data_IF_469925938535
#
_entry.id   IF_469925938535
#
_cell.length_a   1.000
_cell.length_b   1.000
_cell.length_c   1.000
_cell.angle_alpha   90.00
_cell.angle_beta   90.00
_cell.angle_gamma   90.00
#
_symmetry.space_group_name_H-M   'P 1'
#
loop_
_entity.id
_entity.type
_entity.pdbx_description
1 polymer ?
#
# COMPACT_ATOMS: atom_id res chain seq x y z
N UNK A 1 27.38 19.61 10.11
CA UNK A 1 25.44 20.00 10.22
C UNK A 1 25.30 19.81 8.50
N UNK A 2 25.53 20.42 7.46
CA UNK A 2 24.79 20.40 6.02
C UNK A 2 25.03 19.57 5.97
N UNK A 3 26.11 18.38 5.75
CA UNK A 3 25.83 16.76 4.97
C UNK A 3 24.93 16.18 5.63
N UNK A 4 24.75 15.88 6.85
CA UNK A 4 23.70 15.29 7.39
C UNK A 4 22.53 15.79 6.92
N UNK A 5 21.76 16.83 6.88
CA UNK A 5 20.44 17.57 6.46
C UNK A 5 20.88 17.32 5.26
N UNK A 6 21.19 17.14 4.03
CA UNK A 6 21.51 17.21 2.84
C UNK A 6 20.93 15.36 2.82
N UNK A 7 21.64 14.46 3.62
CA UNK A 7 21.65 12.67 3.17
C UNK A 7 20.01 12.66 3.97
N UNK A 8 19.77 13.29 5.07
CA UNK A 8 18.22 12.96 5.13
C UNK A 8 17.14 13.64 4.63
N UNK A 9 17.17 14.72 3.52
CA UNK A 9 16.52 15.12 2.69
C UNK A 9 16.59 13.99 1.27
N UNK A 10 17.87 13.68 0.91
CA UNK A 10 17.72 12.34 -0.26
C UNK A 10 16.77 10.97 0.42
N UNK A 11 17.03 10.65 1.08
CA UNK A 11 16.58 9.63 1.59
C UNK A 11 15.47 9.69 1.72
N UNK A 12 14.63 11.08 2.14
CA UNK A 12 13.21 11.34 2.44
C UNK A 12 12.00 10.87 1.04
N UNK A 13 12.93 12.12 -0.01
CA UNK A 13 12.56 11.95 -0.98
C UNK A 13 12.79 10.53 -1.73
N UNK A 14 13.79 9.97 -1.82
CA UNK A 14 13.77 8.64 -2.67
C UNK A 14 13.13 8.17 -2.35
N UNK A 15 12.63 8.26 -0.54
CA UNK A 15 11.58 6.97 -0.29
C UNK A 15 10.40 7.08 -0.66
N UNK A 16 9.77 8.30 -1.13
CA UNK A 16 8.11 9.33 -1.46
C UNK A 16 7.93 8.98 -3.02
N UNK A 17 8.97 9.15 -3.40
CA UNK A 17 9.61 9.01 -5.09
C UNK A 17 9.15 7.45 -5.56
N UNK A 18 9.81 6.35 -4.32
CA UNK A 18 9.71 4.87 -4.86
C UNK A 18 8.22 4.19 -4.28
N UNK A 19 7.58 5.41 -2.90
CA UNK A 19 6.28 5.14 -2.37
C UNK A 19 5.62 5.24 -3.68
N UNK A 20 5.65 6.47 -4.07
CA UNK A 20 4.35 6.89 -5.25
C UNK A 20 4.24 5.91 -6.33
N UNK A 21 5.47 5.84 -6.62
CA UNK A 21 5.71 5.09 -7.82
C UNK A 21 5.25 3.45 -7.50
N UNK A 22 5.34 3.06 -6.51
CA UNK A 22 4.46 1.79 -6.37
C UNK A 22 3.38 2.09 -6.54
N UNK A 23 2.69 2.89 -5.67
CA UNK A 23 1.33 3.10 -6.36
C UNK A 23 0.65 3.16 -7.32
N UNK A 24 1.92 3.78 -8.17
CA UNK A 24 1.21 4.22 -9.55
C UNK A 24 0.85 2.99 -10.21
N UNK A 25 2.20 2.13 -10.26
CA UNK A 25 2.34 0.99 -10.48
C UNK A 25 1.01 0.10 -10.43
N UNK A 26 0.61 -0.37 -9.27
CA UNK A 26 -0.36 -0.98 -9.29
C UNK A 26 -1.66 -0.21 -9.24
N UNK A 27 -1.66 0.80 -9.46
CA UNK A 27 -3.29 1.56 -10.44
C UNK A 27 -2.85 1.44 -12.03
N UNK A 28 -1.57 1.97 -12.30
CA UNK A 28 -1.30 1.64 -13.67
C UNK A 28 -1.52 0.25 -14.27
N UNK A 29 -0.35 -0.23 -14.01
CA UNK A 29 -0.59 -1.88 -14.79
C UNK A 29 -1.77 -2.74 -14.69
N UNK A 30 -2.70 -2.63 -13.75
CA UNK A 30 -4.27 -3.43 -14.43
C UNK A 30 -5.05 -2.70 -15.15
N UNK A 31 -4.64 -1.40 -15.57
CA UNK A 31 -5.86 -0.34 -16.62
C UNK A 31 -4.90 -0.56 -17.69
N UNK A 32 -3.89 -0.57 -17.69
CA UNK A 32 -3.05 -0.86 -19.28
C UNK A 32 -2.92 -2.16 -19.65
N UNK A 33 -3.20 -3.38 -19.01
CA UNK A 33 -3.36 -4.80 -19.16
C UNK A 33 -4.53 -4.64 -19.54
N UNK A 34 -5.89 -4.21 -18.41
CA UNK A 34 -7.45 -4.76 -19.06
C UNK A 34 -7.22 -6.16 -18.04
N UNK A 35 -6.08 -6.04 -16.70
CA UNK A 35 -6.46 -6.92 -15.67
C UNK A 35 -7.51 -6.56 -14.51
N UNK A 36 -8.11 -7.15 -13.69
CA UNK A 36 -8.92 -7.13 -12.85
C UNK A 36 -8.18 -7.54 -11.69
N UNK A 37 -7.70 -6.49 -10.45
CA UNK A 37 -7.49 -7.13 -8.92
C UNK A 37 -8.09 -7.25 -8.43
N UNK A 38 -8.29 -8.40 -8.00
CA UNK A 38 -9.30 -9.52 -7.10
C UNK A 38 -8.29 -9.78 -5.68
N UNK A 39 -8.92 -9.38 -4.15
CA UNK A 39 -8.19 -10.02 -3.22
C UNK A 39 -8.78 -11.76 -2.82
N UNK A 40 -7.87 -12.38 -2.22
CA UNK A 40 -7.94 -14.00 -2.34
C UNK A 40 -7.98 -13.80 -0.47
N UNK A 41 -9.45 -14.14 -0.34
CA UNK A 41 -10.05 -14.86 1.25
C UNK A 41 -9.65 -15.90 2.16
N UNK A 42 -9.90 -16.63 1.58
CA UNK A 42 -9.74 -18.29 1.71
C UNK A 42 -8.13 -18.87 1.41
N UNK A 43 -7.70 -20.25 1.95
CA UNK A 43 -6.32 -20.61 1.87
C UNK A 43 -6.69 -22.13 0.45
N UNK A 44 -8.01 -21.91 0.26
CA UNK A 44 -8.67 -22.98 -0.89
C UNK A 44 -7.32 -23.34 -2.05
N UNK A 45 -6.18 -22.27 -2.44
CA UNK A 45 -5.46 -22.35 -3.65
C UNK A 45 -4.39 -22.28 -2.77
N UNK A 46 -4.00 -22.59 -1.72
CA UNK A 46 -2.71 -22.62 -1.05
C UNK A 46 -2.19 -23.86 -0.73
N UNK A 47 -0.65 -23.82 -1.63
CA UNK A 47 0.31 -23.35 -1.36
C UNK A 47 0.76 -22.36 -2.52
N UNK A 48 -0.19 -22.53 -3.78
CA UNK A 48 -0.33 -21.99 -5.14
C UNK A 48 -0.21 -20.29 -4.88
N UNK A 49 -1.43 -19.98 -4.72
CA UNK A 49 -2.27 -18.98 -4.12
C UNK A 49 -2.06 -18.61 -2.89
N UNK A 50 -1.27 -17.27 -2.34
CA UNK A 50 -1.17 -17.46 -0.84
C UNK A 50 -3.16 -16.61 -0.31
N UNK A 51 -3.12 -17.17 0.68
CA UNK A 51 -4.53 -15.95 1.59
C UNK A 51 -4.16 -14.87 1.74
N UNK A 52 -4.75 -13.77 1.26
CA UNK A 52 -4.35 -12.51 1.38
C UNK A 52 -3.71 -12.00 0.18
N UNK A 53 -3.25 -13.17 -0.86
CA UNK A 53 -2.90 -12.47 -2.18
C UNK A 53 -3.77 -11.18 -2.60
N UNK A 54 -3.36 -10.65 -3.65
CA UNK A 54 -4.15 -9.96 -4.40
C UNK A 54 -3.81 -10.90 -6.01
N UNK A 55 -4.86 -10.76 -7.14
CA UNK A 55 -4.76 -11.24 -7.69
C UNK A 55 -4.83 -10.40 -9.21
N UNK A 56 -4.15 -11.02 -10.20
CA UNK A 56 -4.63 -10.01 -11.43
C UNK A 56 -5.48 -11.01 -12.19
N UNK A 57 -6.66 -10.76 -12.90
CA UNK A 57 -7.20 -11.46 -13.96
C UNK A 57 -7.37 -10.86 -15.13
N UNK A 58 -7.48 -12.00 -16.42
CA UNK A 58 -7.20 -11.48 -17.68
C UNK A 58 -8.74 -11.78 -18.32
N UNK A 59 -9.55 -11.08 -18.62
CA UNK A 59 -10.57 -11.80 -19.71
C UNK A 59 -9.95 -12.43 -21.03
N UNK A 60 -10.89 -13.65 -20.78
CA UNK A 60 -10.42 -14.57 -21.68
C UNK A 60 -11.35 -15.52 -22.65
N UNK A 61 -11.12 -15.77 -23.90
CA UNK A 61 -12.41 -16.37 -24.19
C UNK A 61 -12.25 -17.83 -23.39
N UNK A 62 -13.37 -18.19 -22.89
CA UNK A 62 -13.69 -19.55 -22.28
C UNK A 62 -13.13 -20.63 -22.79
N UNK A 63 -13.46 -20.51 -24.59
CA UNK A 63 -13.16 -21.82 -25.56
C UNK A 63 -11.41 -22.16 -25.22
N UNK A 64 -10.47 -21.24 -24.91
CA UNK A 64 -9.29 -21.24 -25.19
C UNK A 64 -8.80 -21.85 -23.77
N UNK A 65 -9.80 -21.91 -22.40
CA UNK A 65 -9.12 -22.77 -21.17
C UNK A 65 -9.38 -24.05 -21.21
N UNK A 66 -8.23 -24.37 -20.52
CA UNK A 66 -7.83 -26.10 -21.13
C UNK A 66 -7.54 -26.48 -18.88
N UNK A 67 -7.46 -27.94 -18.78
CA UNK A 67 -7.25 -28.14 -17.49
C UNK A 67 -6.06 -27.59 -17.24
N UNK A 68 -5.55 -27.27 -15.57
CA UNK A 68 -4.38 -26.71 -15.23
C UNK A 68 -4.62 -25.28 -15.43
N UNK A 69 -5.11 -24.48 -15.81
CA UNK A 69 -5.95 -22.99 -16.00
C UNK A 69 -6.37 -22.76 -14.75
N UNK A 70 -5.90 -21.53 -14.06
CA UNK A 70 -6.75 -21.24 -12.79
C UNK A 70 -7.36 -20.04 -12.97
N UNK A 71 -8.98 -20.26 -12.47
CA UNK A 71 -9.99 -19.34 -13.43
C UNK A 71 -10.75 -18.53 -11.81
N UNK A 72 -11.02 -17.19 -12.05
CA UNK A 72 -12.06 -17.24 -11.13
C UNK A 72 -13.54 -16.56 -11.54
N UNK A 73 -14.15 -17.11 -11.00
CA UNK A 73 -15.75 -16.73 -11.72
C UNK A 73 -16.70 -16.53 -10.71
N UNK A 74 -18.07 -16.36 -10.69
CA UNK A 74 -19.39 -15.92 -10.12
C UNK A 74 -19.88 -16.59 -9.93
N UNK A 75 -20.21 -16.84 -8.23
CA UNK A 75 -21.22 -17.75 -7.77
C UNK A 75 -22.36 -17.93 -8.22
N UNK A 76 -23.17 -16.41 -8.29
CA UNK A 76 -24.57 -16.85 -9.43
C UNK A 76 -24.64 -15.38 -9.54
N UNK A 77 -25.47 -15.28 -10.82
CA UNK A 77 -26.10 -13.88 -11.47
C UNK A 77 -26.59 -12.89 -10.24
N UNK A 78 -25.84 -11.70 -10.63
CA UNK A 78 -25.97 -10.64 -9.62
C UNK A 78 -25.54 -10.58 -8.13
N UNK A 79 -24.48 -11.77 -8.31
CA UNK A 79 -23.68 -11.45 -6.44
C UNK A 79 -22.28 -11.44 -6.87
N UNK A 80 -21.76 -10.24 -5.98
CA UNK A 80 -20.87 -9.99 -6.01
C UNK A 80 -19.83 -10.42 -5.44
N UNK A 81 -20.19 -12.19 -5.67
CA UNK A 81 -19.26 -13.04 -4.64
C UNK A 81 -18.48 -13.79 -6.32
N UNK A 82 -17.09 -14.41 -6.14
CA UNK A 82 -16.09 -14.96 -6.76
C UNK A 82 -15.20 -16.03 -5.99
N UNK A 83 -15.07 -17.20 -7.09
CA UNK A 83 -14.24 -18.24 -6.11
C UNK A 83 -13.27 -17.85 -7.42
N UNK A 84 -11.73 -18.80 -6.66
CA UNK A 84 -11.34 -18.79 -8.09
C UNK A 84 -10.48 -20.13 -7.55
N UNK A 85 -10.13 -21.05 -8.93
CA UNK A 85 -10.30 -22.34 -8.43
C UNK A 85 -9.35 -22.91 -9.92
N UNK A 86 -9.01 -23.89 -9.83
CA UNK A 86 -8.03 -24.66 -11.41
C UNK A 86 -9.29 -25.49 -11.49
N UNK A 87 -9.09 -25.37 -12.88
CA UNK A 87 -9.63 -26.05 -14.41
C UNK A 87 -9.16 -27.44 -13.75
N UNK A 88 -9.83 -28.98 -13.30
CA UNK A 88 -9.56 -30.00 -13.60
C UNK A 88 -10.15 -30.41 -14.81
N UNK A 89 -11.13 -30.30 -14.96
CA UNK A 89 -11.51 -30.95 -16.32
C UNK A 89 -12.72 -29.93 -17.17
N UNK A 90 -12.93 -30.44 -18.44
CA UNK A 90 -13.91 -29.58 -18.98
C UNK A 90 -14.88 -30.41 -19.94
N UNK A 91 -16.09 -29.72 -19.56
CA UNK A 91 -17.56 -30.53 -19.96
C UNK A 91 -18.26 -29.82 -21.10
N UNK A 92 -17.49 -29.82 -22.57
CA UNK A 92 -18.06 -29.32 -23.64
C UNK A 92 -19.47 -30.06 -24.23
N UNK A 93 -20.13 -31.38 -23.77
CA UNK A 93 -21.12 -31.42 -23.72
C UNK A 93 -21.96 -31.15 -23.41
N UNK A 94 -22.04 -30.58 -22.26
CA UNK A 94 -23.25 -29.88 -21.72
C UNK A 94 -23.50 -28.90 -22.33
N UNK A 95 -24.92 -28.23 -21.47
CA UNK A 95 -25.82 -26.93 -22.25
C UNK A 95 -26.15 -26.44 -20.68
N UNK A 96 -25.40 -25.00 -20.40
CA UNK A 96 -24.61 -24.52 -21.32
C UNK A 96 -23.10 -25.35 -20.80
N UNK A 97 -21.95 -25.61 -21.98
CA UNK A 97 -20.58 -25.96 -21.53
C UNK A 97 -20.11 -25.31 -20.12
N UNK A 98 -19.33 -26.44 -19.47
CA UNK A 98 -18.73 -25.98 -18.26
C UNK A 98 -17.74 -26.70 -18.29
N UNK A 99 -17.23 -26.20 -16.72
CA UNK A 99 -15.44 -26.57 -16.03
C UNK A 99 -15.98 -27.23 -14.93
N UNK A 100 -15.28 -28.33 -14.83
CA UNK A 100 -15.02 -28.45 -13.05
C UNK A 100 -13.56 -28.06 -12.56
N UNK A 101 -14.15 -27.65 -11.50
CA UNK A 101 -12.99 -26.77 -10.98
C UNK A 101 -12.47 -27.62 -9.48
N UNK A 102 -11.20 -27.11 -9.11
CA UNK A 102 -11.07 -27.71 -7.59
C UNK A 102 -9.55 -26.62 -7.23
N UNK A 103 -10.00 -26.36 -5.65
CA UNK A 103 -9.41 -25.58 -5.29
C UNK A 103 -7.70 -26.57 -4.97
N UNK A 104 -6.77 -25.90 -5.04
CA UNK A 104 -5.40 -26.59 -5.22
C UNK A 104 -4.82 -27.43 -3.62
N UNK A 105 -5.90 -26.72 -3.06
CA UNK A 105 -5.54 -27.18 -1.04
C UNK A 105 -7.19 -28.19 -0.60
N UNK A 106 -7.95 -28.58 -1.64
CA UNK A 106 -9.18 -29.02 -1.45
C UNK A 106 -9.25 -30.46 -1.56
N UNK A 107 -9.81 -31.53 -0.54
CA UNK A 107 -9.56 -32.73 -0.93
C UNK A 107 -10.53 -33.44 -1.99
N UNK A 108 -10.83 -32.87 -2.99
CA UNK A 108 -11.94 -33.28 -4.29
C UNK A 108 -12.03 -31.96 -4.92
N UNK A 109 -12.87 -32.53 -5.97
CA UNK A 109 -13.28 -31.00 -7.09
C UNK A 109 -14.70 -30.36 -6.73
N UNK A 110 -14.89 -29.19 -6.90
CA UNK A 110 -16.33 -28.71 -6.53
C UNK A 110 -17.08 -29.37 -7.01
N UNK A 111 -18.27 -29.48 -6.31
CA UNK A 111 -19.64 -30.52 -6.55
C UNK A 111 -20.33 -29.79 -7.65
N UNK A 112 -20.14 -28.20 -7.75
CA UNK A 112 -21.06 -27.34 -9.04
C UNK A 112 -20.55 -27.36 -9.84
N UNK A 113 -20.49 -27.70 -11.22
CA UNK A 113 -19.53 -27.05 -12.42
C UNK A 113 -20.08 -25.80 -12.64
N UNK A 114 -18.91 -25.31 -13.26
CA UNK A 114 -18.73 -23.90 -13.24
C UNK A 114 -19.15 -23.75 -14.93
N UNK A 115 -20.36 -22.56 -15.17
CA UNK A 115 -20.65 -22.53 -16.64
C UNK A 115 -19.78 -21.67 -17.45
N UNK A 116 -19.37 -21.69 -18.76
CA UNK A 116 -18.38 -20.71 -19.24
C UNK A 116 -18.76 -19.32 -19.27
N UNK A 117 -20.10 -18.98 -19.06
CA UNK A 117 -20.56 -17.33 -19.07
C UNK A 117 -20.22 -16.89 -17.45
N UNK A 118 -20.28 -17.52 -16.89
CA UNK A 118 -19.77 -16.99 -14.80
C UNK A 118 -18.11 -17.04 -14.86
N UNK A 119 -17.47 -17.72 -16.13
CA UNK A 119 -15.96 -17.28 -15.73
C UNK A 119 -15.69 -15.53 -15.98
N UNK A 120 -14.91 -14.80 -14.80
CA UNK A 120 -14.54 -14.02 -15.17
C UNK A 120 -13.37 -13.61 -15.79
N UNK A 121 -12.38 -14.14 -15.43
CA UNK A 121 -11.01 -14.68 -16.41
C UNK A 121 -9.98 -15.41 -15.95
N UNK A 122 -9.24 -15.45 -16.98
CA UNK A 122 -7.73 -16.17 -15.67
C UNK A 122 -6.92 -15.64 -15.28
N UNK A 123 -6.65 -16.54 -14.02
CA UNK A 123 -5.22 -15.76 -13.10
C UNK A 123 -4.35 -15.88 -14.01
N UNK A 124 -3.76 -14.18 -14.28
CA UNK A 124 -2.58 -14.05 -14.63
C UNK A 124 -1.15 -13.24 -13.63
N UNK A 125 -1.50 -13.32 -12.86
CA UNK A 125 -0.19 -13.16 -12.25
C UNK A 125 -1.00 -12.53 -10.88
N UNK A 126 -0.88 -13.23 -9.58
CA UNK A 126 -0.47 -13.20 -8.32
C UNK A 126 0.39 -12.64 -7.41
N UNK A 127 0.09 -11.41 -6.23
CA UNK A 127 0.53 -10.66 -5.05
C UNK A 127 0.52 -10.88 -4.15
N UNK A 128 1.54 -11.74 -3.33
CA UNK A 128 0.75 -11.66 -1.73
C UNK A 128 1.51 -10.75 -1.04
N UNK A 129 1.05 -11.17 0.07
CA UNK A 129 1.13 -10.04 0.94
C UNK A 129 0.47 -8.67 0.77
N UNK A 130 -0.57 -8.20 -0.55
CA UNK A 130 -1.00 -6.56 -0.53
C UNK A 130 -2.21 -6.52 -0.09
N UNK A 131 -3.20 -7.88 -0.19
CA UNK A 131 -4.28 -7.50 0.90
C UNK A 131 -3.81 -7.71 2.53
N UNK A 132 -2.84 -8.65 3.09
CA UNK A 132 -2.56 -8.03 3.91
C UNK A 132 -2.24 -6.64 4.71
N UNK A 133 -1.29 -6.12 3.94
CA UNK A 133 -0.66 -4.68 3.86
C UNK A 133 -2.31 -3.41 3.74
N UNK A 134 -3.10 -4.28 2.82
CA UNK A 134 -4.46 -3.24 2.61
C UNK A 134 -5.01 -3.24 3.98
N UNK A 135 -5.52 -4.69 4.31
CA UNK A 135 -6.06 -4.78 6.13
C UNK A 135 -5.34 -4.54 7.17
N UNK A 136 -3.99 -3.88 7.22
CA UNK A 136 -3.24 -3.58 8.07
C UNK A 136 -3.42 -1.92 8.16
N UNK A 137 -2.94 -1.55 6.24
CA UNK A 137 -3.63 0.03 6.27
C UNK A 137 -5.14 0.61 6.76
N UNK A 138 -6.05 0.04 6.71
CA UNK A 138 -7.15 0.50 6.75
C UNK A 138 -7.40 -0.10 8.11
N UNK A 139 -6.89 -0.81 9.27
CA UNK A 139 -7.23 -1.57 10.26
C UNK A 139 -7.01 -0.71 11.15
N UNK A 140 -7.60 -0.66 12.39
CA UNK A 140 -7.42 0.01 13.79
C UNK A 140 -6.12 0.33 13.83
N UNK A 141 -5.09 -0.99 14.22
CA UNK A 141 -3.96 -1.09 14.11
C UNK A 141 -3.24 -0.08 13.32
N UNK A 142 -3.13 -0.33 12.14
CA UNK A 142 -2.71 0.41 10.83
C UNK A 142 -3.12 2.27 11.10
N UNK A 143 -4.46 2.44 11.16
CA UNK A 143 -4.61 3.81 11.73
C UNK A 143 -3.87 4.90 12.59
N UNK A 144 -3.37 3.64 14.01
CA UNK A 144 -3.50 3.87 14.89
C UNK A 144 -1.73 4.41 14.89
N UNK A 145 -1.01 3.34 14.25
CA UNK A 145 0.69 3.32 14.21
C UNK A 145 0.78 4.88 13.01
N UNK A 146 -0.14 5.13 11.90
CA UNK A 146 -0.20 6.09 10.96
C UNK A 146 -0.17 7.34 11.97
N UNK A 147 -1.17 7.67 12.68
CA UNK A 147 -1.40 8.61 13.87
C UNK A 147 -0.23 8.82 14.71
N UNK A 148 0.12 7.48 15.03
CA UNK A 148 1.27 8.09 15.52
C UNK A 148 2.46 8.46 15.31
N UNK A 149 3.06 7.91 14.13
CA UNK A 149 3.53 8.66 12.81
C UNK A 149 3.61 9.65 12.54
N UNK A 150 2.75 10.20 12.22
CA UNK A 150 2.11 11.70 12.10
C UNK A 150 2.29 12.71 13.25
N UNK A 151 1.73 12.15 14.54
CA UNK A 151 2.10 12.62 15.75
C UNK A 151 3.56 13.02 15.96
N UNK A 152 4.48 11.95 15.98
CA UNK A 152 6.19 11.81 15.90
C UNK A 152 6.73 12.72 15.02
N UNK A 153 6.31 13.13 13.74
CA UNK A 153 6.67 13.58 13.19
C UNK A 153 6.59 15.50 12.80
N UNK A 154 5.12 15.23 13.58
CA UNK A 154 5.18 16.97 13.99
C UNK A 154 5.54 17.66 14.88
N UNK A 155 5.67 16.25 15.74
CA UNK A 155 6.72 16.82 17.32
C UNK A 155 7.76 17.16 16.91
N UNK A 156 8.40 16.45 16.05
CA UNK A 156 10.04 16.38 15.54
C UNK A 156 10.20 17.70 15.19
N UNK A 157 9.10 18.27 13.80
CA UNK A 157 9.05 19.83 13.23
C UNK A 157 9.00 20.63 14.39
N UNK A 158 8.23 20.48 15.47
CA UNK A 158 8.07 21.69 16.43
C UNK A 158 9.16 22.04 17.36
N UNK A 159 9.89 20.76 17.67
CA UNK A 159 11.02 20.61 18.39
C UNK A 159 12.14 21.10 17.58
N UNK A 160 12.18 20.62 15.91
CA UNK A 160 13.19 21.47 15.25
C UNK A 160 12.92 23.01 15.71
N UNK A 161 12.02 23.46 15.33
CA UNK A 161 11.87 24.96 15.58
C UNK A 161 11.79 25.73 16.86
N UNK A 162 11.70 24.77 17.86
CA UNK A 162 11.98 25.36 19.31
C UNK A 162 13.59 25.30 19.56
N UNK A 163 14.08 24.43 19.43
CA UNK A 163 15.49 23.84 19.93
C UNK A 163 16.65 24.89 18.35
N UNK A 164 15.92 24.88 17.22
CA UNK A 164 16.98 26.01 16.62
C UNK A 164 16.12 27.02 15.74
N UNK A 165 15.73 28.16 16.96
CA UNK A 165 15.06 29.07 16.10
C UNK A 165 15.89 29.70 15.25
N UNK A 166 15.27 30.41 13.92
CA UNK A 166 15.78 30.96 13.11
C UNK A 166 16.52 31.98 12.85
N UNK A 167 17.97 32.09 12.79
CA UNK A 167 18.48 33.46 13.45
C UNK A 167 18.10 34.80 13.21
N UNK A 168 16.95 34.75 11.95
CA UNK A 168 16.42 35.77 11.64
C UNK A 168 15.17 36.30 12.82
N UNK A 169 15.23 35.07 13.43
CA UNK A 169 14.38 36.13 14.76
C UNK A 169 14.91 37.08 15.83
N UNK A 170 16.24 36.58 15.76
CA UNK A 170 17.04 37.35 16.88
C UNK A 170 17.21 39.02 16.29
N UNK A 171 16.33 39.23 16.79
CA UNK A 171 16.39 41.38 15.99
C UNK A 171 18.42 41.71 16.62
N UNK A 172 18.09 42.53 16.16
CA UNK A 172 19.83 42.93 16.22
C UNK A 172 20.33 43.46 17.62
N UNK A 173 19.30 43.46 18.72
CA UNK A 173 19.83 43.93 19.66
C UNK A 173 20.18 43.49 21.28
N UNK A 174 20.14 41.73 20.87
CA UNK A 174 20.58 41.20 21.92
C UNK A 174 22.21 41.28 22.54
N UNK A 175 22.75 42.26 22.13
CA UNK A 175 24.86 42.22 22.57
C UNK A 175 25.15 43.48 23.25
N UNK A 176 24.58 44.45 22.81
CA UNK A 176 25.24 45.92 23.10
C UNK A 176 24.47 47.07 23.93
N UNK A 177 24.06 46.34 25.30
CA UNK A 177 24.34 47.41 26.32
C UNK A 177 24.73 47.07 27.55
N UNK A 178 25.55 46.43 28.03
CA UNK A 178 26.66 46.02 29.13
C UNK A 178 27.98 46.80 28.98
N UNK A 179 28.36 47.46 28.17
CA UNK A 179 29.70 48.46 28.05
C UNK A 179 29.24 49.92 28.32
N UNK A 180 28.87 50.47 29.07
CA UNK A 180 28.81 51.96 29.43
C UNK A 180 27.85 52.17 30.43
N UNK A 181 28.44 52.51 31.86
CA UNK A 181 29.20 53.52 32.02
C UNK A 181 29.33 53.76 33.23
N UNK A 182 30.39 52.50 34.12
CA UNK A 182 31.25 53.01 35.54
C UNK A 182 31.67 53.93 35.75
N UNK A 183 31.47 55.54 35.64
CA UNK A 183 32.69 56.51 36.15
C UNK A 183 31.89 57.14 37.13
N UNK A 184 32.68 56.95 38.20
CA UNK A 184 32.63 57.72 39.57
C UNK A 184 32.90 58.91 39.75
N UNK A 185 32.21 58.99 40.87
CA UNK A 185 31.46 60.91 41.11
C UNK A 185 33.04 61.37 41.62
N UNK A 186 33.35 62.23 40.83
CA UNK A 186 34.46 63.03 41.55
C UNK A 186 34.54 64.57 42.48
N UNK A 187 34.38 64.34 43.38
CA UNK A 187 34.51 65.48 44.89
C UNK A 187 35.14 66.55 44.34
N UNK A 188 34.57 67.74 44.57
CA UNK A 188 35.62 69.11 45.63
C UNK A 188 36.02 69.68 44.01
N UNK A 189 36.58 71.22 44.13
CA UNK A 189 36.07 72.05 45.55
C UNK A 189 35.60 73.19 44.63
N UNK A 190 33.71 74.12 45.67
CA UNK A 190 33.48 75.30 45.64
C UNK A 190 34.86 76.40 45.63
N UNK A 191 35.25 77.45 45.06
CA UNK A 191 35.47 79.04 45.49
C UNK A 191 34.94 79.72 43.68
#
# INVERSE_FOLDING_TARGET
>A
MKVLRLATTLLTTAALVIGLGLVALLVVVPRVTGTIPLTVYTGSMEPTIATGAVVLIEPVDPSTLVPGDVITYQVAPDVDEYITHRIVSVRPDTSPPSFVTQGDNNDGADVDPVPVGAVRGKVWIDVPYVGTAQQFVTGRAGIAVLAVVAGVLLLATVLRRVLRPDPEQLGPGAGEDDVATTRLPRIGPRS
#
